data_IF_350237240368
#
_entry.id   IF_350237240368
#
_cell.length_a   1.000
_cell.length_b   1.000
_cell.length_c   1.000
_cell.angle_alpha   90.00
_cell.angle_beta   90.00
_cell.angle_gamma   90.00
#
_symmetry.space_group_name_H-M   'P 1'
#
loop_
_entity.id
_entity.type
_entity.pdbx_description
1 polymer ?
#
# COMPACT_ATOMS: atom_id res chain seq x y z
N UNK A 1 21.89 -10.98 10.17
CA UNK A 1 21.42 -11.48 9.34
C UNK A 1 21.40 -9.84 7.78
N UNK A 2 21.92 -10.44 6.56
CA UNK A 2 22.00 -9.44 5.91
C UNK A 2 20.34 -9.62 5.07
N UNK A 3 19.67 -8.72 4.90
CA UNK A 3 18.33 -8.65 4.28
C UNK A 3 18.50 -7.91 3.06
N UNK A 4 18.18 -8.47 1.87
CA UNK A 4 17.89 -7.94 0.18
C UNK A 4 16.71 -7.35 0.52
N UNK A 5 16.23 -5.89 0.44
CA UNK A 5 14.56 -6.21 0.26
C UNK A 5 14.40 -5.48 -1.52
N UNK A 6 14.06 -6.26 -1.87
CA UNK A 6 13.58 -6.25 -3.08
C UNK A 6 11.84 -5.27 -3.57
N UNK A 7 12.12 -4.29 -4.28
CA UNK A 7 10.62 -3.51 -4.10
C UNK A 7 10.87 -2.45 -5.37
N UNK A 8 9.52 -1.82 -5.36
CA UNK A 8 9.31 -0.50 -6.70
C UNK A 8 10.11 1.25 -5.66
N UNK A 9 10.88 1.66 -6.28
CA UNK A 9 11.44 3.04 -5.58
C UNK A 9 10.20 3.58 -5.92
N UNK A 10 10.69 4.94 -5.01
CA UNK A 10 10.37 6.00 -5.40
C UNK A 10 11.23 6.60 -6.38
N UNK A 11 10.58 7.65 -6.83
CA UNK A 11 11.24 8.12 -7.77
C UNK A 11 12.48 8.98 -8.03
N UNK A 12 13.62 8.64 -7.40
CA UNK A 12 15.18 9.33 -7.14
C UNK A 12 16.41 7.90 -7.54
N UNK A 13 16.06 6.66 -7.25
CA UNK A 13 17.03 5.74 -7.06
C UNK A 13 17.82 5.63 -8.52
N UNK A 14 18.80 5.19 -9.12
CA UNK A 14 18.90 4.97 -10.40
C UNK A 14 19.11 3.55 -10.20
N UNK A 15 18.47 3.07 -11.65
CA UNK A 15 17.98 1.58 -11.77
C UNK A 15 19.05 0.32 -11.34
N UNK A 16 20.12 0.88 -10.79
CA UNK A 16 21.21 -0.30 -11.09
C UNK A 16 21.81 -0.25 -9.30
N UNK A 17 21.31 0.47 -8.44
CA UNK A 17 22.26 0.76 -7.53
C UNK A 17 21.39 -0.09 -6.27
N UNK A 18 22.12 -0.97 -5.56
CA UNK A 18 21.90 -1.04 -4.23
C UNK A 18 21.98 0.31 -3.14
N UNK A 19 21.43 -0.10 -2.16
CA UNK A 19 21.58 1.34 -1.47
C UNK A 19 20.97 0.54 -0.05
N UNK A 20 22.16 0.90 0.62
CA UNK A 20 21.94 0.30 2.79
C UNK A 20 21.00 1.40 3.04
N UNK A 21 20.32 0.50 3.77
CA UNK A 21 19.26 1.33 4.29
C UNK A 21 19.34 2.03 5.97
N UNK A 22 20.19 3.19 6.31
CA UNK A 22 20.96 3.47 7.33
C UNK A 22 19.18 3.77 8.45
N UNK A 23 20.36 4.22 9.37
CA UNK A 23 18.84 5.26 10.57
C UNK A 23 18.63 6.63 9.85
N UNK A 24 17.57 6.99 9.52
CA UNK A 24 17.66 8.04 8.89
C UNK A 24 17.43 8.85 8.01
N UNK A 25 17.88 7.69 7.01
CA UNK A 25 17.76 7.37 5.61
C UNK A 25 16.84 7.03 4.73
N UNK A 26 15.64 8.12 4.62
CA UNK A 26 14.54 7.34 3.57
C UNK A 26 14.91 7.39 2.83
N UNK A 27 15.02 6.67 1.83
CA UNK A 27 15.82 6.06 0.64
C UNK A 27 14.83 6.66 -0.58
N UNK A 28 13.46 6.55 0.13
CA UNK A 28 11.88 6.87 -0.94
C UNK A 28 11.35 8.39 -0.64
N UNK A 29 12.38 9.08 -1.90
CA UNK A 29 11.28 10.66 -2.14
C UNK A 29 10.62 10.07 -2.86
N UNK A 30 9.61 10.86 -3.25
CA UNK A 30 8.66 11.19 -3.89
C UNK A 30 6.94 10.84 -3.41
N UNK A 31 6.17 9.94 -3.75
CA UNK A 31 4.79 9.36 -2.88
C UNK A 31 4.66 9.18 -1.73
N UNK A 32 3.89 9.99 -1.16
CA UNK A 32 4.06 10.14 0.52
C UNK A 32 3.57 8.53 1.12
N UNK A 33 2.70 7.77 0.26
CA UNK A 33 2.25 6.64 0.97
C UNK A 33 3.43 5.32 0.70
N UNK A 34 4.36 5.64 -0.32
CA UNK A 34 5.53 4.84 -0.59
C UNK A 34 6.49 5.24 -0.25
N UNK A 35 7.08 6.24 0.46
CA UNK A 35 8.00 6.88 1.30
C UNK A 35 7.48 6.24 2.79
N UNK A 36 6.21 5.93 3.35
CA UNK A 36 5.59 6.01 4.44
C UNK A 36 5.96 3.95 4.52
N UNK A 37 5.51 3.38 3.49
CA UNK A 37 5.49 2.15 3.46
C UNK A 37 7.36 1.77 3.99
N UNK A 38 7.94 2.29 2.97
CA UNK A 38 9.23 2.09 3.31
C UNK A 38 10.26 2.21 4.33
N UNK A 39 9.64 3.40 5.40
CA UNK A 39 9.66 3.77 7.15
C UNK A 39 9.46 2.59 7.70
N UNK A 40 7.81 1.98 7.33
CA UNK A 40 7.14 1.18 8.10
C UNK A 40 8.22 -0.57 7.96
N UNK A 41 8.47 -0.79 6.81
CA UNK A 41 9.12 -1.99 6.66
C UNK A 41 10.39 -1.79 7.15
N UNK A 42 11.29 -0.97 7.26
CA UNK A 42 12.64 -0.72 7.89
C UNK A 42 12.45 -0.69 9.37
N UNK A 43 11.32 -0.17 9.96
CA UNK A 43 11.26 -0.19 11.38
C UNK A 43 10.37 -1.65 12.39
N UNK A 44 9.51 -2.38 11.37
CA UNK A 44 9.12 -3.71 11.52
C UNK A 44 10.23 -4.79 11.55
N UNK A 45 11.56 -4.75 10.57
CA UNK A 45 12.14 -5.87 10.10
C UNK A 45 13.70 -5.64 11.49
N UNK A 46 13.50 -4.39 11.12
CA UNK A 46 14.85 -4.49 12.39
C UNK A 46 14.28 -4.52 14.01
N UNK A 47 12.32 -4.24 14.35
CA UNK A 47 12.70 -4.47 15.52
C UNK A 47 12.29 -5.84 15.58
N UNK A 48 12.07 -6.98 14.68
CA UNK A 48 11.97 -8.35 14.46
C UNK A 48 13.10 -8.72 14.57
N UNK A 49 14.28 -8.12 14.17
CA UNK A 49 15.49 -8.81 13.36
C UNK A 49 16.64 -7.68 14.01
N UNK A 50 16.72 -7.66 15.39
CA UNK A 50 17.54 -6.57 15.91
C UNK A 50 19.04 -6.93 15.34
N UNK A 51 19.95 -6.10 14.84
CA UNK A 51 21.03 -6.14 14.22
C UNK A 51 20.95 -6.44 12.62
N UNK A 52 19.94 -6.77 12.45
CA UNK A 52 20.03 -6.80 10.54
C UNK A 52 20.45 -5.73 9.96
N UNK A 53 21.07 -6.09 8.66
CA UNK A 53 22.04 -5.26 7.98
C UNK A 53 20.50 -5.11 6.35
N UNK A 54 19.49 -4.37 6.20
CA UNK A 54 18.85 -4.21 4.56
C UNK A 54 19.53 -3.25 3.88
N UNK A 55 19.78 -4.05 2.98
CA UNK A 55 20.16 -3.45 1.71
C UNK A 55 18.90 -3.15 0.40
N UNK A 56 18.71 -1.98 -0.03
CA UNK A 56 17.36 -1.73 -0.93
C UNK A 56 17.84 -2.25 -2.52
N UNK A 57 16.90 -2.96 -2.90
CA UNK A 57 16.97 -3.41 -4.73
C UNK A 57 16.20 -2.96 -5.48
N UNK A 58 15.84 -1.75 -6.57
CA UNK A 58 15.06 -1.66 -7.33
C UNK A 58 14.67 -2.52 -8.11
N UNK A 59 13.34 -3.58 -8.21
CA UNK A 59 12.52 -4.38 -9.04
C UNK A 59 12.24 -4.25 -10.02
N UNK A 60 12.44 -2.88 -10.46
CA UNK A 60 12.01 -2.20 -11.91
C UNK A 60 13.77 -1.78 -12.62
N UNK A 61 14.21 -3.28 -13.28
CA UNK A 61 14.70 -3.36 -13.83
C UNK A 61 14.58 -4.21 -15.04
N UNK A 62 15.23 -4.81 -16.12
CA UNK A 62 15.51 -5.74 -16.28
C UNK A 62 16.65 -6.82 -15.42
N UNK A 63 16.47 -8.03 -14.78
CA UNK A 63 17.31 -8.74 -14.36
C UNK A 63 18.05 -9.87 -15.10
N UNK A 64 19.45 -10.15 -14.43
CA UNK A 64 20.75 -10.87 -15.65
C UNK A 64 21.02 -11.53 -14.52
N UNK A 65 22.19 -12.30 -15.03
CA UNK A 65 22.19 -13.62 -14.40
C UNK A 65 23.92 -12.74 -12.77
N UNK A 66 24.44 -11.91 -13.48
CA UNK A 66 24.78 -10.98 -12.30
C UNK A 66 23.98 -10.49 -11.43
N UNK A 67 22.73 -9.95 -11.57
CA UNK A 67 21.69 -9.39 -10.69
C UNK A 67 21.53 -10.97 -9.62
N UNK A 68 21.30 -12.17 -9.93
CA UNK A 68 21.13 -13.03 -9.52
C UNK A 68 22.12 -13.33 -8.31
N UNK A 69 23.59 -13.18 -9.45
CA UNK A 69 24.50 -13.85 -7.81
C UNK A 69 24.56 -12.93 -7.23
N UNK A 70 24.52 -11.31 -6.99
CA UNK A 70 24.41 -10.57 -6.26
C UNK A 70 23.25 -10.68 -4.78
N UNK A 71 22.64 -11.02 -5.20
CA UNK A 71 21.04 -11.45 -4.71
C UNK A 71 21.27 -12.77 -3.98
N UNK A 72 22.31 -13.89 -4.56
CA UNK A 72 22.32 -15.09 -3.41
C UNK A 72 23.81 -14.44 -2.67
N UNK A 73 24.40 -13.93 -2.37
CA UNK A 73 25.37 -13.17 -1.66
C UNK A 73 24.63 -13.03 -0.01
N UNK A 74 23.52 -12.32 -0.22
CA UNK A 74 22.27 -12.07 1.03
C UNK A 74 22.08 -13.27 2.00
N UNK A 75 21.57 -13.30 3.05
CA UNK A 75 20.99 -14.41 3.65
C UNK A 75 19.58 -14.71 3.37
N UNK A 76 18.95 -14.11 3.08
CA UNK A 76 17.46 -13.73 2.58
C UNK A 76 17.13 -12.68 1.80
N UNK A 77 16.35 -12.70 0.70
CA UNK A 77 15.25 -12.35 -0.25
C UNK A 77 14.11 -11.69 0.10
N UNK A 78 13.45 -10.32 0.26
CA UNK A 78 12.37 -10.04 0.93
C UNK A 78 11.96 -9.14 -0.17
N UNK A 79 10.81 -9.69 -0.96
CA UNK A 79 10.11 -8.78 -2.10
C UNK A 79 8.93 -8.04 -1.22
N UNK A 80 8.97 -6.69 -0.92
CA UNK A 80 8.06 -5.87 -0.26
C UNK A 80 7.56 -5.28 -0.93
N UNK A 81 6.10 -4.77 -0.24
CA UNK A 81 5.58 -3.82 -0.32
C UNK A 81 4.56 -2.84 -2.03
N UNK A 82 3.98 -2.46 -1.35
CA UNK A 82 2.88 -1.81 -2.60
C UNK A 82 2.25 -2.76 -3.96
N UNK A 83 1.71 -2.20 -4.58
CA UNK A 83 0.85 -2.86 -5.60
C UNK A 83 2.49 -3.20 -6.36
N UNK A 84 2.90 -4.23 -6.86
CA UNK A 84 4.15 -4.43 -7.25
C UNK A 84 3.64 -5.41 -8.71
N UNK A 85 2.28 -5.99 -8.22
CA UNK A 85 1.52 -7.16 -9.33
C UNK A 85 0.76 -5.94 -10.59
N UNK A 86 1.80 -5.38 -11.29
CA UNK A 86 1.32 -4.53 -12.01
C UNK A 86 2.12 -4.34 -13.29
N UNK A 87 1.44 -4.13 -14.78
CA UNK A 87 2.30 -3.90 -15.53
C UNK A 87 2.26 -2.92 -16.24
N UNK A 88 2.53 -1.88 -16.14
CA UNK A 88 2.29 -0.49 -16.97
C UNK A 88 2.98 0.45 -15.92
N UNK A 89 3.60 0.39 -15.01
CA UNK A 89 4.34 1.35 -14.40
C UNK A 89 5.99 0.62 -15.08
N UNK A 90 6.04 -0.28 -15.66
CA UNK A 90 7.41 -0.99 -15.38
C UNK A 90 6.95 -1.89 -16.81
N UNK A 91 6.49 -1.35 -17.79
CA UNK A 91 6.67 -2.54 -19.22
C UNK A 91 8.04 -3.57 -19.62
N UNK A 92 7.67 -4.76 -19.39
CA UNK A 92 8.85 -5.89 -19.76
C UNK A 92 8.80 -7.05 -20.15
N UNK A 93 9.30 -7.88 -21.13
CA UNK A 93 9.10 -8.80 -21.85
C UNK A 93 9.30 -10.25 -20.49
N UNK A 94 9.93 -9.87 -19.73
CA UNK A 94 10.59 -11.03 -18.88
C UNK A 94 8.97 -11.22 -17.65
N UNK A 95 8.39 -10.80 -17.42
CA UNK A 95 7.41 -11.16 -16.50
C UNK A 95 6.24 -10.86 -16.61
N UNK A 96 5.97 -9.27 -16.78
CA UNK A 96 4.38 -8.80 -17.21
C UNK A 96 3.91 -8.05 -15.78
N UNK A 97 5.04 -8.00 -14.65
CA UNK A 97 4.93 -6.81 -13.81
C UNK A 97 5.49 -6.63 -13.54
N UNK A 98 6.18 -5.91 -11.84
CA UNK A 98 6.80 -4.54 -11.88
C UNK A 98 8.33 -5.42 -11.76
N UNK A 99 8.59 -6.78 -11.49
CA UNK A 99 9.96 -7.27 -11.56
C UNK A 99 10.57 -7.86 -12.43
N UNK A 100 11.02 -7.03 -13.34
CA UNK A 100 11.38 -7.43 -14.81
C UNK A 100 12.90 -8.57 -14.56
N UNK A 101 12.20 -9.71 -13.61
CA UNK A 101 13.12 -11.38 -14.31
C UNK A 101 12.03 -12.05 -14.63
N UNK A 102 13.40 -13.11 -15.18
CA UNK A 102 11.96 -14.47 -16.27
C UNK A 102 12.23 -15.36 -14.88
N UNK A 103 11.56 -16.20 -15.38
CA UNK A 103 11.19 -17.66 -14.84
C UNK A 103 12.29 -18.17 -14.52
N UNK A 104 13.49 -18.57 -15.54
CA UNK A 104 14.73 -18.75 -15.50
C UNK A 104 15.64 -18.60 -14.23
N UNK A 105 15.32 -17.22 -14.69
CA UNK A 105 16.30 -16.64 -13.46
C UNK A 105 16.11 -16.67 -12.05
N UNK A 106 14.46 -16.63 -11.55
CA UNK A 106 14.04 -16.60 -10.40
C UNK A 106 13.93 -17.97 -9.97
N UNK A 107 14.24 -18.81 -10.72
CA UNK A 107 14.51 -20.19 -10.30
C UNK A 107 15.68 -20.40 -9.43
N UNK A 108 16.85 -19.71 -10.24
CA UNK A 108 18.19 -19.32 -9.92
C UNK A 108 18.59 -19.25 -8.40
N UNK A 109 17.61 -18.43 -7.83
CA UNK A 109 17.94 -17.62 -6.51
C UNK A 109 17.59 -19.07 -5.36
N UNK A 110 19.10 -18.96 -5.11
CA UNK A 110 19.18 -20.18 -4.22
C UNK A 110 18.79 -19.68 -2.76
N UNK A 111 18.89 -18.21 -1.98
CA UNK A 111 18.42 -17.85 -1.04
C UNK A 111 17.16 -18.08 -0.28
N UNK A 112 16.52 -18.19 0.80
CA UNK A 112 15.01 -17.76 1.14
C UNK A 112 14.39 -17.07 0.68
N UNK A 113 13.42 -17.04 0.06
CA UNK A 113 12.52 -15.67 -0.44
C UNK A 113 11.49 -15.64 0.47
N UNK A 114 10.70 -14.48 0.65
CA UNK A 114 9.97 -13.85 1.24
C UNK A 114 9.16 -12.94 0.67
N UNK A 115 7.43 -12.85 0.57
CA UNK A 115 6.82 -12.44 -0.38
C UNK A 115 6.47 -11.28 0.99
N UNK A 116 6.33 -10.32 1.33
CA UNK A 116 5.69 -9.95 2.44
C UNK A 116 4.77 -8.56 1.79
N UNK A 117 3.22 -8.85 1.80
CA UNK A 117 2.48 -7.67 1.89
C UNK A 117 2.59 -6.86 0.26
N UNK A 118 2.57 -7.93 -0.75
CA UNK A 118 2.28 -7.26 -2.01
C UNK A 118 0.88 -7.40 -2.36
N UNK A 119 0.89 -6.34 -3.53
CA UNK A 119 -0.51 -5.91 -4.16
C UNK A 119 -0.83 -5.96 -5.35
N UNK A 120 -2.03 -6.50 -5.42
CA UNK A 120 -2.62 -7.09 -6.94
C UNK A 120 -3.04 -5.30 -7.30
N UNK A 121 -2.56 -4.91 -8.06
CA UNK A 121 -2.75 -3.80 -8.37
C UNK A 121 -3.18 -3.52 -9.91
N UNK A 122 -3.88 -3.91 -10.71
CA UNK A 122 -4.07 -4.16 -12.27
C UNK A 122 -5.50 -3.20 -11.69
N UNK A 123 -5.83 -2.33 -12.74
CA UNK A 123 -6.92 -1.46 -12.50
C UNK A 123 -8.04 -1.62 -13.22
N UNK A 124 -9.24 -1.72 -12.61
CA UNK A 124 -10.15 -1.91 -14.45
C UNK A 124 -10.19 -1.23 -15.40
N UNK A 125 -10.48 -2.27 -16.11
CA UNK A 125 -10.43 -2.25 -17.37
C UNK A 125 -9.00 -1.84 -18.50
N UNK A 126 -7.79 -2.35 -17.35
CA UNK A 126 -6.69 -2.83 -18.16
C UNK A 126 -6.60 -3.59 -18.80
N UNK A 127 -5.43 -4.58 -19.67
CA UNK A 127 -5.61 -6.19 -20.32
C UNK A 127 -5.36 -6.52 -19.00
N UNK A 128 -5.65 -8.07 -19.05
CA UNK A 128 -5.06 -9.00 -18.45
C UNK A 128 -3.33 -8.81 -18.18
N UNK A 129 -3.16 -9.71 -17.69
CA UNK A 129 -1.32 -10.04 -17.37
C UNK A 129 -1.37 -11.80 -18.49
N UNK A 130 -0.13 -11.44 -19.34
CA UNK A 130 0.17 -12.76 -20.10
C UNK A 130 0.60 -13.79 -19.26
N UNK A 131 0.97 -14.48 -19.66
CA UNK A 131 1.81 -15.91 -19.34
C UNK A 131 2.93 -15.94 -18.71
N UNK A 132 3.24 -15.19 -19.28
CA UNK A 132 4.50 -14.60 -18.10
C UNK A 132 4.56 -14.41 -16.99
N UNK A 133 3.27 -13.88 -16.44
CA UNK A 133 3.19 -13.54 -15.13
C UNK A 133 2.63 -14.96 -14.78
N UNK A 134 2.02 -15.16 -15.16
CA UNK A 134 1.51 -16.73 -14.74
C UNK A 134 2.63 -17.65 -14.41
N UNK A 135 3.73 -17.75 -15.23
CA UNK A 135 4.47 -18.55 -14.86
C UNK A 135 5.64 -18.33 -13.56
N UNK A 136 5.71 -16.53 -13.56
CA UNK A 136 7.05 -15.92 -12.77
C UNK A 136 6.12 -16.01 -11.18
N UNK A 137 5.00 -15.58 -11.41
CA UNK A 137 4.34 -15.88 -10.24
C UNK A 137 4.31 -17.10 -9.42
N UNK A 138 4.11 -18.47 -10.05
CA UNK A 138 4.10 -19.63 -9.73
C UNK A 138 5.16 -19.50 -8.96
N UNK A 139 6.35 -19.93 -10.08
CA UNK A 139 7.82 -20.27 -9.19
C UNK A 139 8.16 -19.25 -7.73
N UNK A 140 7.60 -17.84 -8.23
CA UNK A 140 7.43 -17.10 -6.87
C UNK A 140 6.88 -17.76 -5.46
N UNK A 141 5.83 -18.26 -5.96
CA UNK A 141 5.28 -18.68 -4.67
C UNK A 141 5.38 -20.01 -4.14
N UNK A 142 6.17 -20.88 -4.98
CA UNK A 142 7.01 -21.93 -5.05
C UNK A 142 7.96 -21.82 -4.08
N UNK A 143 8.53 -20.92 -4.47
CA UNK A 143 9.87 -20.45 -3.90
C UNK A 143 9.96 -20.37 -2.32
N UNK A 144 8.76 -19.36 -2.73
CA UNK A 144 8.84 -18.75 -1.41
C UNK A 144 8.53 -19.30 -0.17
N UNK A 145 9.37 -19.04 1.24
CA UNK A 145 9.16 -19.57 2.71
C UNK A 145 8.01 -18.86 3.33
N UNK A 146 7.61 -17.91 2.74
CA UNK A 146 6.02 -16.86 2.94
C UNK A 146 5.85 -16.22 2.19
N UNK A 147 4.87 -16.41 1.58
CA UNK A 147 3.98 -15.75 0.42
C UNK A 147 2.77 -15.18 1.00
N UNK A 148 2.99 -13.78 1.09
CA UNK A 148 1.82 -12.72 1.66
C UNK A 148 1.56 -11.76 0.46
N UNK A 149 0.01 -11.22 0.78
CA UNK A 149 -0.64 -10.05 0.44
C UNK A 149 -1.23 -9.01 1.23
N UNK A 150 -1.69 -8.12 0.83
CA UNK A 150 -1.79 -6.94 1.54
C UNK A 150 -3.48 -6.65 1.59
N UNK A 151 -4.11 -7.32 1.04
CA UNK A 151 -5.29 -7.79 1.20
C UNK A 151 -5.82 -8.91 0.82
N UNK A 152 -6.90 -9.08 1.10
CA UNK A 152 -8.02 -10.52 0.22
C UNK A 152 -7.89 -10.73 -0.86
N UNK A 153 -8.60 -9.78 -1.47
CA UNK A 153 -8.44 -9.65 -2.59
C UNK A 153 -7.79 -9.86 -4.22
N UNK A 154 -6.50 -9.75 -3.13
CA UNK A 154 -4.99 -9.70 -3.70
C UNK A 154 -4.79 -11.00 -4.03
N UNK A 155 -5.32 -11.82 -2.59
CA UNK A 155 -5.20 -12.74 -2.95
C UNK A 155 -5.61 -13.68 -3.90
N UNK A 156 -7.37 -13.80 -3.77
CA UNK A 156 -8.04 -13.98 -4.75
C UNK A 156 -7.56 -13.89 -6.20
N UNK A 157 -6.96 -12.76 -6.34
CA UNK A 157 -6.54 -12.71 -7.65
C UNK A 157 -5.24 -13.13 -8.17
N UNK A 158 -4.40 -13.26 -7.36
CA UNK A 158 -2.69 -14.00 -7.27
C UNK A 158 -3.65 -15.33 -7.62
N UNK A 159 -4.43 -15.89 -6.72
CA UNK A 159 -4.73 -17.32 -6.93
C UNK A 159 -5.75 -18.09 -8.59
N UNK A 160 -5.97 -17.09 -9.35
CA UNK A 160 -6.06 -17.08 -10.32
C UNK A 160 -5.19 -17.36 -11.80
N UNK A 161 -3.90 -17.21 -11.07
CA UNK A 161 -2.88 -17.34 -12.14
C UNK A 161 -2.03 -18.49 -11.77
N UNK A 162 -1.85 -19.37 -10.23
CA UNK A 162 -1.59 -20.25 -9.81
C UNK A 162 -1.81 -21.47 -9.93
N UNK A 163 -1.58 -22.77 -10.28
CA UNK A 163 -2.20 -24.27 -9.77
C UNK A 163 -2.79 -23.79 -8.38
N UNK A 164 -4.28 -24.59 -8.24
CA UNK A 164 -4.50 -25.12 -6.85
C UNK A 164 -3.78 -25.41 -5.63
N UNK A 165 -3.00 -26.10 -5.93
CA UNK A 165 -2.01 -26.77 -4.88
C UNK A 165 -1.25 -25.58 -3.82
N UNK A 166 -0.79 -24.75 -4.61
CA UNK A 166 -0.43 -23.31 -3.96
C UNK A 166 -1.36 -22.60 -3.00
N UNK A 167 -2.39 -22.84 -3.26
CA UNK A 167 -3.85 -21.29 -3.12
C UNK A 167 -3.09 -21.41 -1.46
N UNK A 168 -2.92 -22.49 -0.94
CA UNK A 168 -2.75 -22.12 0.51
C UNK A 168 -1.45 -21.68 1.19
N UNK A 169 -0.68 -21.44 0.70
CA UNK A 169 0.65 -20.30 0.44
C UNK A 169 0.32 -19.07 0.67
N UNK A 170 -0.64 -19.10 0.24
CA UNK A 170 -1.45 -17.17 0.29
C UNK A 170 -1.79 -16.97 0.95
N UNK A 171 -0.93 -16.49 2.00
CA UNK A 171 -1.54 -15.83 3.56
C UNK A 171 -1.34 -14.17 3.48
N UNK A 172 -2.93 -13.71 4.04
CA UNK A 172 -2.77 -12.62 3.85
C UNK A 172 -2.12 -11.57 5.44
N UNK A 173 -1.66 -10.19 4.90
CA UNK A 173 -0.64 -9.67 5.73
C UNK A 173 -0.56 -8.41 5.34
N UNK A 174 -1.60 -7.56 6.44
CA UNK A 174 -1.82 -5.57 6.01
C UNK A 174 -0.59 -5.32 5.67
N UNK A 175 -0.47 -4.15 4.83
CA UNK A 175 0.71 -3.36 4.67
C UNK A 175 1.44 -2.82 5.91
N UNK A 176 2.92 -2.80 5.86
CA UNK A 176 3.26 -2.27 6.86
C UNK A 176 3.14 -0.80 7.59
N UNK A 177 2.39 0.18 7.02
CA UNK A 177 2.05 1.33 7.20
C UNK A 177 0.97 1.16 7.89
N UNK A 178 0.37 0.15 8.08
CA UNK A 178 -0.76 0.47 9.53
C UNK A 178 -0.35 -0.12 11.06
N UNK A 179 1.60 -0.32 10.75
CA UNK A 179 1.93 -0.59 12.52
C UNK A 179 2.63 0.36 12.71
N UNK A 180 3.12 1.71 11.52
CA UNK A 180 4.23 2.47 11.84
C UNK A 180 4.00 3.44 12.82
N UNK A 181 2.24 3.75 13.23
CA UNK A 181 3.00 4.85 14.24
C UNK A 181 2.80 4.42 15.69
N UNK A 182 3.65 2.64 16.04
CA UNK A 182 4.28 2.27 17.06
C UNK A 182 5.61 2.98 17.05
N UNK A 183 6.45 3.57 15.96
CA UNK A 183 7.73 3.97 15.93
C UNK A 183 7.23 5.42 16.38
N UNK A 184 6.38 6.61 16.14
CA UNK A 184 5.99 7.77 16.34
C UNK A 184 4.96 8.04 17.51
N UNK A 185 4.18 6.97 17.72
CA UNK A 185 3.35 6.83 19.29
C UNK A 185 2.61 8.62 18.87
N UNK A 186 2.13 9.14 17.74
CA UNK A 186 1.08 9.84 17.20
C UNK A 186 -0.11 9.19 18.06
N UNK A 187 -0.99 10.50 18.67
CA UNK A 187 -1.76 10.10 18.66
C UNK A 187 -3.20 11.35 17.73
N UNK A 188 -3.96 10.60 17.92
CA UNK A 188 -5.03 10.99 16.87
C UNK A 188 -5.65 12.08 17.90
N UNK A 189 -6.01 13.54 17.17
CA UNK A 189 -6.85 14.49 17.88
C UNK A 189 -7.68 14.98 16.93
N UNK A 190 -9.27 14.52 18.07
CA UNK A 190 -10.34 15.30 17.11
C UNK A 190 -10.11 17.00 17.02
N UNK A 191 -9.96 17.11 15.69
CA UNK A 191 -10.35 18.24 14.84
C UNK A 191 -11.71 18.75 13.83
N UNK A 192 -11.77 19.74 14.04
CA UNK A 192 -12.84 20.15 12.74
C UNK A 192 -12.37 20.31 11.41
N UNK A 193 -11.31 18.89 10.92
CA UNK A 193 -11.09 18.99 9.74
C UNK A 193 -11.27 17.76 9.09
N UNK A 194 -11.65 17.95 7.39
CA UNK A 194 -12.03 16.72 6.64
C UNK A 194 -10.79 16.69 6.09
N UNK A 195 -9.78 15.44 5.67
CA UNK A 195 -8.98 15.79 4.92
C UNK A 195 -9.30 15.04 3.23
N UNK A 196 -9.04 15.50 2.20
CA UNK A 196 -9.02 14.96 0.64
C UNK A 196 -7.62 14.52 0.07
N UNK A 197 -8.13 13.05 0.00
CA UNK A 197 -6.48 12.80 -1.02
C UNK A 197 -7.28 12.13 -2.21
N UNK A 198 -7.04 13.35 -3.67
CA UNK A 198 -8.13 12.47 -4.88
C UNK A 198 -6.80 11.78 -5.49
N UNK A 199 -6.56 11.34 -6.16
CA UNK A 199 -5.19 10.81 -6.96
C UNK A 199 -5.55 11.05 -8.45
N UNK A 200 -4.21 11.48 -8.86
CA UNK A 200 -4.05 11.96 -10.08
C UNK A 200 -3.07 10.99 -11.17
N UNK A 201 -2.79 10.25 -10.80
CA UNK A 201 -2.44 9.25 -11.33
C UNK A 201 -3.55 8.17 -12.01
N UNK A 202 -3.84 7.72 -13.44
CA UNK A 202 -4.10 7.16 -14.23
C UNK A 202 -5.21 7.49 -13.87
N UNK A 203 -5.50 8.71 -14.48
CA UNK A 203 -7.59 9.16 -14.22
C UNK A 203 -8.08 8.90 -15.12
N UNK A 204 -8.03 8.51 -16.43
CA UNK A 204 -8.78 7.15 -16.81
C UNK A 204 -9.27 6.55 -16.60
N UNK A 205 -8.44 5.58 -16.13
CA UNK A 205 -8.24 4.13 -15.25
C UNK A 205 -9.31 4.17 -14.05
N UNK A 206 -9.66 5.13 -13.28
CA UNK A 206 -9.85 5.42 -12.17
C UNK A 206 -11.09 5.90 -12.27
N UNK A 207 -11.17 7.04 -12.93
CA UNK A 207 -13.02 7.65 -12.91
C UNK A 207 -13.64 7.97 -14.65
N UNK A 208 -14.61 6.67 -14.46
CA UNK A 208 -15.19 6.84 -16.25
C UNK A 208 -15.53 8.37 -16.69
N UNK A 209 -15.88 9.36 -15.13
CA UNK A 209 -16.27 10.80 -15.78
C UNK A 209 -15.53 11.68 -14.79
N UNK A 210 -14.60 12.39 -15.03
CA UNK A 210 -14.17 13.16 -13.51
C UNK A 210 -15.06 14.38 -13.80
N UNK A 211 -15.57 14.90 -14.74
CA UNK A 211 -16.33 16.03 -14.14
C UNK A 211 -17.73 15.83 -13.51
N UNK A 212 -18.67 14.44 -13.87
CA UNK A 212 -19.40 13.90 -12.78
C UNK A 212 -18.69 13.90 -11.60
N UNK A 213 -17.44 13.34 -11.14
CA UNK A 213 -17.33 12.74 -10.15
C UNK A 213 -16.66 13.90 -9.34
N UNK A 214 -16.14 15.02 -9.86
CA UNK A 214 -15.46 16.03 -8.96
C UNK A 214 -16.85 17.19 -8.75
N UNK A 215 -18.19 17.25 -9.61
CA UNK A 215 -19.26 17.68 -9.12
C UNK A 215 -19.65 17.01 -7.68
N UNK A 216 -19.52 15.70 -8.00
CA UNK A 216 -20.56 14.99 -6.88
C UNK A 216 -18.99 15.06 -5.22
N UNK A 217 -18.25 15.23 -5.36
CA UNK A 217 -17.23 15.92 -4.33
C UNK A 217 -17.24 16.91 -3.89
N UNK A 218 -17.78 17.88 -4.85
CA UNK A 218 -17.86 19.25 -4.94
C UNK A 218 -19.23 19.73 -4.04
N UNK A 219 -20.51 18.39 -3.95
CA UNK A 219 -21.45 18.38 -2.96
C UNK A 219 -21.24 17.84 -2.06
N UNK A 220 -20.72 17.46 -2.09
CA UNK A 220 -20.17 16.97 -0.30
C UNK A 220 -19.35 17.88 0.34
N UNK A 221 -17.79 18.63 -0.54
CA UNK A 221 -17.67 19.93 0.28
C UNK A 221 -18.19 21.09 1.01
N UNK A 222 -19.28 21.53 -0.60
CA UNK A 222 -20.11 22.39 -0.04
C UNK A 222 -21.08 22.36 1.41
N UNK A 223 -21.18 21.08 1.47
CA UNK A 223 -22.05 20.54 2.84
C UNK A 223 -21.36 20.69 4.00
N UNK A 224 -20.10 20.05 3.55
CA UNK A 224 -19.01 20.53 5.01
C UNK A 224 -18.95 21.62 5.18
N UNK A 225 -18.62 22.21 4.58
CA UNK A 225 -18.48 24.04 4.60
C UNK A 225 -19.94 24.60 5.22
N UNK A 226 -20.96 24.00 5.11
CA UNK A 226 -22.11 24.60 5.69
C UNK A 226 -22.79 24.14 7.26
N UNK A 227 -21.73 22.92 7.56
CA UNK A 227 -21.73 22.38 8.81
C UNK A 227 -20.24 23.09 9.49
N UNK A 228 -19.62 23.94 9.12
CA UNK A 228 -18.39 24.87 9.75
C UNK A 228 -17.21 23.70 9.86
N UNK A 229 -17.00 22.55 9.44
CA UNK A 229 -16.07 21.59 8.77
C UNK A 229 -14.96 22.58 8.00
N UNK A 230 -13.59 22.30 8.27
CA UNK A 230 -13.05 22.59 7.21
C UNK A 230 -12.21 21.06 6.64
N UNK A 231 -12.45 21.70 5.17
CA UNK A 231 -11.49 21.18 3.82
C UNK A 231 -10.59 21.20 3.77
N UNK A 232 -9.63 20.25 3.75
CA UNK A 232 -8.00 19.91 3.49
C UNK A 232 -7.53 19.27 2.37
N UNK A 233 -7.26 20.00 0.96
CA UNK A 233 -6.87 18.79 -0.24
C UNK A 233 -5.27 18.03 0.60
N UNK A 234 -4.93 17.24 0.23
CA UNK A 234 -3.65 16.73 0.85
C UNK A 234 -3.15 15.77 -0.37
N UNK A 235 -2.35 16.20 -0.73
CA UNK A 235 -1.34 15.58 -2.44
C UNK A 235 -0.10 14.59 -1.51
N UNK A 236 -0.43 13.41 -1.93
CA UNK A 236 0.72 12.58 -1.84
C UNK A 236 1.79 12.71 -2.98
N UNK A 237 1.72 13.20 -4.08
CA UNK A 237 2.04 12.86 -5.03
C UNK A 237 2.01 14.68 -6.22
N UNK A 238 1.89 15.18 -7.30
CA UNK A 238 1.81 15.56 -8.24
C UNK A 238 0.21 16.10 -8.20
N UNK A 239 -0.81 15.24 -7.47
CA UNK A 239 -2.23 15.69 -7.50
C UNK A 239 -2.73 17.04 -7.79
N UNK A 240 -2.81 17.81 -8.91
CA UNK A 240 -3.33 19.26 -8.92
C UNK A 240 -4.44 19.32 -9.73
N UNK A 241 -4.85 17.96 -10.22
CA UNK A 241 -5.84 18.55 -11.06
C UNK A 241 -7.19 18.57 -10.44
N UNK A 242 -7.42 18.67 -8.98
CA UNK A 242 -8.87 18.77 -8.17
C UNK A 242 -8.37 20.01 -7.74
N UNK A 243 -7.60 20.82 -7.74
CA UNK A 243 -7.18 22.08 -7.32
C UNK A 243 -8.37 23.46 -8.33
N UNK A 244 -8.50 22.87 -9.40
CA UNK A 244 -8.52 23.62 -10.77
C UNK A 244 -10.16 23.38 -10.47
N UNK A 245 -10.76 21.93 -9.54
CA UNK A 245 -11.95 22.20 -10.05
C UNK A 245 -12.94 22.24 -9.23
N UNK A 246 -12.43 22.06 -7.52
CA UNK A 246 -12.96 21.64 -6.09
C UNK A 246 -12.42 22.99 -5.58
N UNK A 247 -12.92 23.43 -4.24
CA UNK A 247 -12.11 24.68 -3.54
C UNK A 247 -12.27 23.72 -2.16
N UNK A 248 -11.02 23.81 -2.14
CA UNK A 248 -10.65 23.72 -0.34
C UNK A 248 -10.25 24.65 0.12
N UNK A 249 -10.20 24.47 1.43
CA UNK A 249 -9.92 25.93 2.87
C UNK A 249 -8.34 26.09 2.79
N UNK A 250 -7.81 24.71 2.80
CA UNK A 250 -6.25 24.59 2.76
C UNK A 250 -5.89 23.54 2.07
N UNK A 251 -4.79 23.49 1.70
CA UNK A 251 -4.20 22.56 1.00
C UNK A 251 -1.94 21.83 1.15
N UNK A 252 -2.54 20.61 1.73
CA UNK A 252 -0.80 19.92 1.93
C UNK A 252 -0.20 19.31 1.22
N UNK A 253 0.79 19.86 0.90
CA UNK A 253 2.21 18.96 -0.41
C UNK A 253 2.67 17.95 0.67
N UNK A 254 2.50 16.60 0.62
CA UNK A 254 3.17 15.81 1.16
C UNK A 254 4.19 14.71 -0.12
N UNK A 255 4.14 15.30 -1.44
CA UNK A 255 5.32 14.93 -2.12
C UNK A 255 6.29 14.86 -1.43
N UNK A 256 7.77 14.34 -1.33
CA UNK A 256 8.73 14.07 -1.42
C UNK A 256 8.88 14.27 0.67
N UNK A 257 7.81 14.42 1.17
CA UNK A 257 7.24 14.56 2.73
C UNK A 257 8.34 12.93 3.56
N UNK A 258 8.76 13.47 4.46
CA UNK A 258 8.93 12.33 5.62
C UNK A 258 8.01 11.61 5.74
N UNK A 259 7.81 10.07 6.08
CA UNK A 259 6.76 9.33 6.73
C UNK A 259 6.61 9.85 8.20
N UNK A 260 7.00 10.53 8.88
CA UNK A 260 6.70 10.99 10.51
C UNK A 260 5.87 12.17 9.71
N UNK A 261 6.33 13.19 9.29
CA UNK A 261 5.38 14.31 8.76
C UNK A 261 3.59 13.95 7.89
N UNK A 262 3.81 12.82 7.09
CA UNK A 262 2.63 12.08 6.52
C UNK A 262 1.74 11.50 8.15
N UNK A 263 2.04 10.95 9.02
CA UNK A 263 1.26 10.36 9.73
C UNK A 263 0.94 11.97 10.84
N UNK A 264 1.90 12.71 10.84
CA UNK A 264 1.37 13.84 11.41
C UNK A 264 0.27 14.88 11.19
N UNK A 265 0.09 15.24 9.71
CA UNK A 265 -0.70 15.31 8.58
C UNK A 265 -2.21 14.35 9.05
N UNK A 266 -1.89 13.41 9.03
CA UNK A 266 -3.23 12.51 9.15
C UNK A 266 -3.79 12.83 10.80
N UNK A 267 -2.98 12.37 12.04
CA UNK A 267 -3.23 12.33 12.83
C UNK A 267 -4.42 13.80 13.35
N UNK A 268 -4.00 14.73 12.91
CA UNK A 268 -4.58 16.32 12.83
C UNK A 268 -6.03 15.88 11.69
N UNK A 269 -6.38 14.88 11.13
CA UNK A 269 -8.16 14.78 10.43
C UNK A 269 -8.90 14.24 11.17
N UNK A 270 -10.09 14.80 11.76
CA UNK A 270 -11.50 13.89 11.99
C UNK A 270 -11.89 12.62 11.19
N UNK A 271 -11.65 13.06 9.40
CA UNK A 271 -11.94 11.74 8.59
C UNK A 271 -11.34 12.43 7.44
N UNK A 272 -11.18 11.44 6.75
CA UNK A 272 -10.46 11.17 5.64
C UNK A 272 -11.04 10.57 4.43
N UNK A 273 -11.24 11.43 3.34
CA UNK A 273 -11.80 11.04 2.19
C UNK A 273 -10.95 10.39 1.21
N UNK A 274 -10.81 9.18 0.63
CA UNK A 274 -9.65 9.05 -0.23
C UNK A 274 -9.60 7.97 -1.32
N UNK A 275 -9.36 8.28 -2.63
CA UNK A 275 -9.38 6.89 -3.23
C UNK A 275 -8.07 6.68 -3.52
N UNK A 276 -7.15 6.39 -2.50
CA UNK A 276 -5.44 5.95 -2.63
C UNK A 276 -5.68 5.34 -1.70
N UNK A 277 -4.43 4.00 -2.14
CA UNK A 277 -4.79 3.19 -0.89
C UNK A 277 -4.11 3.06 0.69
N UNK A 278 -3.36 3.81 0.44
CA UNK A 278 -2.00 4.28 1.70
C UNK A 278 -3.16 5.33 2.46
N UNK A 279 -3.85 6.10 1.90
CA UNK A 279 -4.43 7.11 2.03
C UNK A 279 -6.11 6.44 2.78
N UNK A 280 -5.95 5.69 2.49
CA UNK A 280 -6.91 4.64 3.92
C UNK A 280 -6.43 3.77 4.99
N UNK A 281 -4.93 3.86 4.34
CA UNK A 281 -4.65 2.94 5.35
C UNK A 281 -3.80 3.60 6.43
N UNK A 282 -3.03 4.65 6.60
CA UNK A 282 -2.41 5.53 7.32
C UNK A 282 -3.14 6.38 8.07
N UNK A 283 -4.28 6.93 7.67
CA UNK A 283 -5.15 7.62 8.91
C UNK A 283 -6.08 6.64 9.08
N UNK A 284 -6.48 5.32 9.22
CA UNK A 284 -7.06 4.67 9.44
C UNK A 284 -6.48 4.13 11.23
N UNK A 285 -4.94 3.56 10.52
CA UNK A 285 -4.16 2.96 11.62
C UNK A 285 -4.16 4.42 12.85
N UNK A 286 -4.22 5.72 12.77
CA UNK A 286 -3.93 6.45 13.20
C UNK A 286 -5.78 7.06 13.79
N UNK A 287 -6.47 6.26 13.84
CA UNK A 287 -8.22 6.51 14.10
C UNK A 287 -8.68 7.24 13.47
N UNK A 288 -8.22 8.13 12.41
CA UNK A 288 -8.83 9.06 11.88
C UNK A 288 -10.36 7.98 10.82
N UNK A 289 -11.48 8.59 10.90
CA UNK A 289 -12.50 7.68 9.67
C UNK A 289 -12.22 7.59 8.35
N UNK A 290 -12.31 6.93 8.04
CA UNK A 290 -12.38 6.59 6.26
C UNK A 290 -13.60 7.35 5.85
N UNK A 291 -13.74 7.65 4.47
CA UNK A 291 -14.79 7.49 3.42
C UNK A 291 -13.98 7.15 2.02
N UNK A 292 -14.23 6.42 1.03
CA UNK A 292 -13.53 5.88 0.22
C UNK A 292 -14.33 5.80 -1.13
N UNK A 293 -14.30 6.93 -2.13
CA UNK A 293 -14.30 6.56 -3.50
C UNK A 293 -13.84 6.07 -4.04
N UNK A 294 -14.71 4.80 -4.36
CA UNK A 294 -14.03 2.95 -4.90
C UNK A 294 -13.42 3.51 -6.51
N UNK A 295 -12.62 3.91 -6.92
CA UNK A 295 -11.89 4.20 -7.86
C UNK A 295 -10.94 2.96 -8.48
N UNK A 296 -10.65 1.77 -7.49
CA UNK A 296 -9.81 0.66 -7.87
C UNK A 296 -10.43 -0.28 -6.38
N UNK A 297 -10.23 -1.54 -7.11
CA UNK A 297 -10.71 -2.59 -6.83
C UNK A 297 -9.80 -3.10 -5.09
N UNK A 298 -8.24 -2.18 -5.28
CA UNK A 298 -7.87 -2.50 -3.87
C UNK A 298 -8.44 -1.99 -2.38
N UNK A 299 -9.11 -0.86 -3.11
CA UNK A 299 -9.75 -0.03 -2.33
C UNK A 299 -10.89 -0.65 -1.26
N UNK A 300 -11.65 -1.19 -2.10
CA UNK A 300 -12.77 -2.16 -1.97
C UNK A 300 -12.44 -3.39 -0.84
N UNK A 301 -11.35 -3.71 -1.35
CA UNK A 301 -10.64 -5.07 -1.01
C UNK A 301 -9.86 -4.88 0.67
N UNK A 302 -9.84 -3.47 0.78
CA UNK A 302 -9.13 -3.11 2.16
C UNK A 302 -10.52 -2.96 3.33
N UNK A 303 -11.52 -2.13 2.74
CA UNK A 303 -12.44 -1.91 3.11
C UNK A 303 -13.31 -2.95 3.96
N UNK A 304 -13.12 -3.94 3.16
CA UNK A 304 -14.22 -5.64 3.33
C UNK A 304 -13.05 -6.51 3.88
N UNK A 305 -11.39 -6.27 3.91
CA UNK A 305 -11.08 -7.00 5.31
C UNK A 305 -11.23 -6.23 6.75
N UNK A 306 -11.37 -5.04 6.88
CA UNK A 306 -11.61 -4.49 7.79
C UNK A 306 -13.06 -4.46 8.42
N UNK A 307 -13.82 -4.76 7.68
CA UNK A 307 -15.19 -4.66 8.13
C UNK A 307 -16.19 -3.09 7.94
N UNK A 308 -15.43 -2.58 7.50
CA UNK A 308 -15.99 -1.47 6.84
C UNK A 308 -16.74 -0.95 5.42
N UNK A 309 -17.05 -1.65 4.92
CA UNK A 309 -17.87 -1.77 3.33
C UNK A 309 -18.34 -0.67 3.67
N UNK A 310 -19.49 -0.41 4.54
CA UNK A 310 -20.20 0.78 4.22
C UNK A 310 -20.10 2.23 3.79
N UNK A 311 -18.82 1.93 3.75
CA UNK A 311 -17.62 3.58 4.18
C UNK A 311 -17.43 3.93 2.65
N UNK A 312 -17.10 3.13 1.69
CA UNK A 312 -16.99 2.72 0.57
C UNK A 312 -18.15 2.64 -0.62
N UNK A 313 -18.20 3.37 -1.39
CA UNK A 313 -19.05 4.21 -2.35
C UNK A 313 -18.28 4.01 -3.78
N UNK A 314 -18.58 3.59 -4.94
CA UNK A 314 -18.30 3.01 -6.43
C UNK A 314 -18.34 4.71 -7.10
N UNK A 315 -17.06 5.19 -7.38
CA UNK A 315 -16.71 6.59 -7.74
C UNK A 315 -17.54 6.74 -8.92
N UNK A 316 -18.17 6.31 -9.43
CA UNK A 316 -19.19 6.51 -10.99
C UNK A 316 -20.77 6.73 -10.71
N UNK A 317 -20.88 6.47 -8.69
CA UNK A 317 -22.27 6.43 -8.56
C UNK A 317 -22.84 8.10 -8.54
N UNK A 318 -24.35 8.19 -9.53
CA UNK A 318 -24.28 9.74 -9.42
C UNK A 318 -24.66 9.97 -8.69
N UNK A 319 -25.31 9.55 -7.24
CA UNK A 319 -25.70 9.93 -5.98
C UNK A 319 -24.48 10.00 -4.51
N UNK A 320 -22.69 10.04 -5.42
CA UNK A 320 -21.71 9.98 -4.74
C UNK A 320 -21.77 10.83 -3.60
N UNK A 321 -22.32 12.18 -3.66
CA UNK A 321 -21.62 13.31 -2.85
C UNK A 321 -23.11 13.27 -1.90
N UNK A 322 -24.22 12.77 -2.16
CA UNK A 322 -25.17 12.37 -1.26
C UNK A 322 -24.93 11.11 -0.17
N UNK A 323 -24.25 10.21 -1.05
CA UNK A 323 -23.85 8.96 -0.03
C UNK A 323 -22.62 9.35 0.90
N UNK A 324 -21.58 9.96 0.59
CA UNK A 324 -20.76 10.76 1.37
C UNK A 324 -21.55 11.72 2.97
N UNK A 325 -22.27 12.27 2.15
CA UNK A 325 -22.90 13.02 3.56
C UNK A 325 -23.52 11.90 4.26
N UNK A 326 -24.01 11.15 3.91
CA UNK A 326 -24.90 10.09 4.66
C UNK A 326 -24.31 9.32 5.36
N UNK A 327 -23.11 8.75 4.79
CA UNK A 327 -22.03 8.30 5.64
C UNK A 327 -21.08 8.70 6.36
N UNK A 328 -20.90 9.69 5.85
CA UNK A 328 -20.39 10.53 7.07
C UNK A 328 -20.84 11.08 7.94
N UNK A 329 -22.57 11.46 8.17
CA UNK A 329 -23.29 11.46 9.49
C UNK A 329 -23.45 10.65 10.62
N UNK A 330 -23.61 9.66 9.48
CA UNK A 330 -23.49 7.91 9.98
C UNK A 330 -22.36 7.82 10.99
N UNK A 331 -20.84 8.12 10.35
CA UNK A 331 -19.97 7.64 11.31
C UNK A 331 -19.61 8.51 12.13
N UNK A 332 -20.20 9.51 12.47
CA UNK A 332 -20.46 10.51 13.83
C UNK A 332 -21.28 10.26 14.52
N UNK A 333 -21.86 9.09 14.62
CA UNK A 333 -23.03 8.48 15.76
C UNK A 333 -22.50 7.26 16.06
N UNK A 334 -21.35 6.50 15.37
CA UNK A 334 -20.54 5.42 15.99
C UNK A 334 -19.38 5.73 17.08
N UNK A 335 -19.42 4.73 18.06
CA UNK A 335 -18.16 4.43 19.25
C UNK A 335 -16.85 4.13 17.96
N UNK A 336 -16.77 5.18 17.30
CA UNK A 336 -15.27 4.81 16.30
C UNK A 336 -14.18 4.10 16.94
N UNK A 337 -14.25 4.77 18.14
CA UNK A 337 -12.70 4.07 19.28
C UNK A 337 -12.93 2.79 19.35
N UNK A 338 -14.33 2.01 19.38
CA UNK A 338 -14.47 0.64 19.44
C UNK A 338 -14.05 -0.14 18.55
N UNK A 339 -14.72 0.82 17.78
CA UNK A 339 -14.67 -0.08 16.06
C UNK A 339 -13.26 -0.48 15.72
N UNK A 340 -12.46 0.66 15.73
CA UNK A 340 -11.32 1.04 15.36
C UNK A 340 -9.74 0.14 15.89
N UNK A 341 -10.42 0.00 17.22
CA UNK A 341 -9.45 -0.74 18.92
C UNK A 341 -9.69 -1.99 18.06
N UNK A 342 -10.99 -2.89 17.87
CA UNK A 342 -10.89 -4.27 17.84
C UNK A 342 -10.16 -4.13 16.28
N UNK A 343 -10.64 -3.15 15.17
CA UNK A 343 -9.83 -3.52 14.18
C UNK A 343 -8.27 -3.69 13.92
N UNK A 344 -7.65 -2.55 14.75
CA UNK A 344 -6.96 -2.77 14.83
C UNK A 344 -6.17 -4.16 15.64
N UNK A 345 -6.83 -4.51 16.85
CA UNK A 345 -5.89 -5.43 17.47
C UNK A 345 -6.03 -6.90 16.55
N UNK A 346 -7.07 -6.96 15.97
CA UNK A 346 -6.86 -8.06 14.46
C UNK A 346 -5.49 -8.04 13.58
N UNK A 347 -5.58 -6.83 13.38
CA UNK A 347 -4.73 -6.79 12.11
C UNK A 347 -2.82 -7.06 13.00
N UNK A 348 -3.27 -5.99 14.36
CA UNK A 348 -1.45 -6.98 15.13
C UNK A 348 -1.40 -8.19 15.75
N UNK A 349 -2.60 -8.84 15.88
CA UNK A 349 -2.74 -10.19 15.84
C UNK A 349 -2.16 -11.15 14.63
N UNK A 350 -2.72 -10.64 13.25
CA UNK A 350 -2.11 -11.31 12.19
C UNK A 350 -1.15 -11.25 11.94
N UNK A 351 -0.34 -9.96 11.52
CA UNK A 351 1.07 -9.65 11.97
C UNK A 351 1.96 -10.50 12.16
N UNK A 352 1.61 -10.65 14.00
CA UNK A 352 2.44 -10.95 15.05
C UNK A 352 2.35 -12.95 14.45
N UNK A 353 1.64 -13.43 14.38
CA UNK A 353 1.04 -14.65 13.74
C UNK A 353 2.30 -14.80 13.01
N UNK A 354 1.97 -13.48 11.11
CA UNK A 354 3.01 -14.15 10.38
C UNK A 354 4.50 -13.49 10.68
N UNK A 355 4.96 -12.99 11.51
CA UNK A 355 6.31 -12.68 11.90
C UNK A 355 7.00 -13.82 12.87
N UNK A 356 5.92 -14.33 13.38
CA UNK A 356 6.77 -15.49 14.66
C UNK A 356 6.46 -16.79 13.62
N UNK A 357 5.90 -16.95 12.57
CA UNK A 357 6.08 -18.32 11.28
C UNK A 357 6.92 -18.16 10.19
N UNK A 358 7.23 -16.69 9.81
CA UNK A 358 8.72 -16.06 9.33
C UNK A 358 9.97 -16.43 10.17
N UNK A 359 9.97 -16.00 11.42
CA UNK A 359 10.96 -16.17 11.96
C UNK A 359 11.23 -17.76 12.80
N UNK A 360 10.07 -18.70 12.93
CA UNK A 360 10.44 -20.12 12.68
C UNK A 360 11.33 -20.60 11.44
N UNK A 361 10.74 -20.15 10.81
CA UNK A 361 11.34 -21.02 9.59
C UNK A 361 12.60 -20.21 9.24
N UNK A 362 12.85 -19.03 9.08
CA UNK A 362 14.34 -18.47 9.51
C UNK A 362 15.40 -19.13 10.32
N UNK A 363 15.07 -19.86 11.28
CA UNK A 363 15.43 -20.03 12.43
C UNK A 363 15.99 -21.72 11.87
N UNK A 364 15.11 -22.16 11.61
CA UNK A 364 15.19 -23.58 10.93
C UNK A 364 16.39 -23.51 10.03
N UNK A 365 16.21 -22.34 8.77
CA UNK A 365 17.93 -22.57 8.14
C UNK A 365 18.87 -21.81 9.04
N UNK A 366 19.11 -21.29 10.09
CA UNK A 366 19.92 -20.63 11.20
C UNK A 366 20.53 -19.51 10.65
N UNK A 367 19.25 -18.66 10.22
CA UNK A 367 19.38 -17.58 9.68
C UNK A 367 18.67 -16.37 11.06
N UNK A 368 19.09 -16.06 12.25
CA UNK A 368 18.34 -15.36 13.16
C UNK A 368 19.32 -14.11 13.50
#
# INVERSE_FOLDING_TARGET
MNILQLGAPSAVLPSTATVQVGEGNDIRKGQAGDVAMGAAFNYLFKKEFPGSQITFMNCRKKFSKNDIDVINQYDVLIVSGGGLFLYDTFENNESDWQWGISEELLEQISIPIIVYAVGYNKFRGQRNFNSRFDKTVKVLVEKSLFFSVRNSGSGDAIKKHIPEYLHEKINLNFCPTMLLNEKYKLKHQTTNSVGFVLAGDRLSNRHKNIKQFSGEIKKFTDYLSKIGKKTILINHEHDTWSQNQIQFDDIIDLFQADARKTYETYSNMDTVVCDRGHAQMIPFSLGCKILTPISHNKLKWFLDDIQLNEFGIEENDSELGNKLIKQYMLQQKLDWENIYTDRMNKIKQLYLKNMNFIKAQLSDLNLN
#
